data_IF_855064880804
#
_entry.id   IF_855064880804
#
_cell.length_a   1.000
_cell.length_b   1.000
_cell.length_c   1.000
_cell.angle_alpha   90.00
_cell.angle_beta   90.00
_cell.angle_gamma   90.00
#
_symmetry.space_group_name_H-M   'P 1'
#
loop_
_entity.id
_entity.type
_entity.pdbx_description
1 polymer ?
#
# COMPACT_ATOMS: atom_id res chain seq x y z
N UNK A 1 1.92 9.69 1.24
CA UNK A 1 1.34 10.38 0.36
C UNK A 1 0.53 9.45 -0.72
N UNK A 2 -0.49 9.26 -1.21
CA UNK A 2 -1.36 8.45 -1.89
C UNK A 2 -0.93 7.96 -3.29
N UNK A 3 -0.23 6.75 -3.50
CA UNK A 3 -0.03 6.46 -5.00
C UNK A 3 -0.99 5.40 -5.39
N UNK A 4 -1.20 5.64 -6.66
CA UNK A 4 -2.17 5.26 -7.89
C UNK A 4 -1.45 4.04 -8.27
N UNK A 5 -1.35 3.34 -8.90
CA UNK A 5 -0.58 2.20 -9.78
C UNK A 5 -2.19 1.51 -10.43
N UNK A 6 -1.70 1.48 -12.00
CA UNK A 6 -2.15 0.46 -12.61
C UNK A 6 -3.57 1.30 -13.40
N UNK A 7 -4.39 0.68 -14.55
CA UNK A 7 -6.09 0.91 -15.22
C UNK A 7 -7.09 1.10 -14.00
N UNK A 8 -6.45 0.88 -12.61
CA UNK A 8 -7.49 1.08 -11.69
C UNK A 8 -7.76 1.64 -10.20
N UNK A 9 -8.43 2.16 -9.21
CA UNK A 9 -8.53 3.19 -8.83
C UNK A 9 -8.14 2.29 -7.30
N UNK A 10 -6.49 2.02 -7.63
CA UNK A 10 -6.21 0.85 -6.35
C UNK A 10 -5.20 2.07 -5.42
N UNK A 11 -5.77 1.99 -4.01
CA UNK A 11 -4.95 2.38 -2.48
C UNK A 11 -4.12 2.23 -2.17
N UNK A 12 -3.36 1.97 -1.97
CA UNK A 12 -2.44 1.40 -0.89
C UNK A 12 -2.10 2.97 0.08
N UNK A 13 -2.07 1.99 1.40
CA UNK A 13 -1.78 3.03 2.61
C UNK A 13 -0.75 2.10 3.69
N UNK A 14 0.31 2.30 4.39
CA UNK A 14 0.95 1.69 5.06
C UNK A 14 1.32 2.42 6.32
N UNK A 15 1.27 2.29 7.68
CA UNK A 15 0.87 2.60 8.75
C UNK A 15 2.32 1.81 9.07
N UNK A 16 3.12 2.51 10.53
CA UNK A 16 3.93 2.16 11.54
C UNK A 16 3.04 1.98 12.92
N UNK A 17 2.94 1.14 13.24
CA UNK A 17 1.94 0.65 14.18
C UNK A 17 2.65 0.98 15.76
N UNK A 18 3.75 1.04 15.60
CA UNK A 18 4.75 1.40 16.84
C UNK A 18 5.33 2.96 17.16
N UNK A 19 4.68 3.54 16.05
CA UNK A 19 5.20 5.11 16.42
C UNK A 19 4.02 5.68 15.26
N UNK A 20 3.75 6.97 15.97
CA UNK A 20 3.12 7.59 14.91
C UNK A 20 3.43 8.59 13.50
N UNK A 21 4.16 7.81 13.13
CA UNK A 21 4.72 8.25 12.00
C UNK A 21 4.16 8.42 10.69
N UNK A 22 4.45 9.52 9.92
CA UNK A 22 3.44 10.03 8.39
C UNK A 22 3.59 8.23 7.65
N UNK A 23 2.80 7.97 7.27
CA UNK A 23 2.03 7.26 5.99
C UNK A 23 3.89 6.99 5.39
N UNK A 24 3.95 5.54 5.56
CA UNK A 24 5.44 4.92 4.56
C UNK A 24 5.24 5.10 3.21
N UNK A 25 6.01 5.65 2.06
CA UNK A 25 5.95 5.82 1.00
C UNK A 25 6.00 4.33 0.30
N UNK A 26 4.58 4.18 -0.54
CA UNK A 26 4.48 3.09 -0.85
C UNK A 26 5.06 2.87 -2.66
N UNK A 27 5.28 1.77 -3.33
CA UNK A 27 5.44 2.01 -4.81
C UNK A 27 4.43 0.53 -5.13
N UNK A 28 3.48 0.89 -5.82
CA UNK A 28 2.66 -0.34 -6.70
C UNK A 28 3.26 -0.35 -8.13
N UNK A 29 3.41 -1.47 -8.32
CA UNK A 29 4.39 -2.14 -9.29
C UNK A 29 2.85 -3.37 -10.08
N UNK A 30 2.08 -2.85 -11.21
CA UNK A 30 1.65 -3.89 -11.92
C UNK A 30 2.34 -5.01 -12.48
N UNK A 31 2.10 -6.09 -12.08
CA UNK A 31 2.50 -7.64 -12.34
C UNK A 31 1.34 -8.31 -14.06
N UNK A 32 0.27 -8.09 -13.42
CA UNK A 32 -1.04 -8.47 -14.59
C UNK A 32 -2.08 -7.54 -14.44
N UNK A 33 -3.06 -7.43 -15.55
CA UNK A 33 -4.44 -7.37 -15.36
C UNK A 33 -5.24 -7.14 -14.20
N UNK A 34 -4.89 -8.33 -13.27
CA UNK A 34 -5.26 -8.55 -12.20
C UNK A 34 -4.59 -8.34 -10.56
N UNK A 35 -3.42 -8.45 -10.68
CA UNK A 35 -1.74 -9.03 -9.65
C UNK A 35 -1.63 -7.71 -10.08
N UNK A 36 -1.01 -7.17 -8.89
CA UNK A 36 -0.22 -5.83 -8.34
C UNK A 36 0.56 -6.12 -6.95
N UNK A 37 2.10 -5.80 -7.43
CA UNK A 37 2.72 -6.19 -6.18
C UNK A 37 3.29 -4.87 -5.62
N UNK A 38 3.18 -4.55 -4.05
CA UNK A 38 2.97 -4.01 -3.18
C UNK A 38 4.58 -3.39 -3.19
N UNK A 39 5.11 -2.22 -2.80
CA UNK A 39 6.62 -2.53 -2.36
C UNK A 39 7.06 -1.49 -1.11
N UNK A 40 7.28 -1.54 -0.03
CA UNK A 40 7.13 -0.50 0.98
C UNK A 40 8.82 -0.70 1.25
N UNK A 41 8.97 0.71 1.38
CA UNK A 41 9.88 1.21 2.19
C UNK A 41 10.40 1.53 3.39
N UNK A 42 9.99 0.66 4.54
CA UNK A 42 10.19 1.79 5.76
C UNK A 42 11.13 2.43 6.44
N UNK A 43 11.03 3.46 6.73
CA UNK A 43 11.87 4.54 7.07
C UNK A 43 12.61 4.39 8.21
N UNK A 44 11.84 3.69 9.48
CA UNK A 44 12.21 2.69 10.82
C UNK A 44 12.21 1.30 10.70
N UNK A 45 12.94 0.52 11.91
CA UNK A 45 12.30 -0.40 11.88
C UNK A 45 11.30 -0.52 13.07
N UNK A 46 10.20 -1.73 12.24
CA UNK A 46 8.93 -2.24 13.56
C UNK A 46 7.97 -2.37 13.06
N UNK A 47 6.99 -2.67 13.39
CA UNK A 47 5.59 -3.56 13.29
C UNK A 47 4.88 -2.44 12.23
N UNK A 48 4.40 -2.50 10.71
CA UNK A 48 3.58 -2.23 9.75
C UNK A 48 2.21 -2.69 9.30
N UNK A 49 0.96 -2.03 9.03
CA UNK A 49 -0.01 -2.23 8.92
C UNK A 49 -0.28 -1.86 7.29
N UNK A 50 -0.56 -2.70 6.16
CA UNK A 50 -1.03 -2.48 5.49
C UNK A 50 -2.29 -2.50 4.87
N UNK A 51 -2.88 -1.09 4.25
CA UNK A 51 -4.16 -1.39 3.78
C UNK A 51 -4.44 -0.57 2.80
N UNK A 52 -5.18 -2.12 1.68
CA UNK A 52 -5.25 -1.78 0.31
C UNK A 52 -7.11 -1.69 -0.27
N UNK A 53 -7.34 -0.70 -1.00
CA UNK A 53 -8.47 -0.41 -1.53
C UNK A 53 -8.76 -0.44 -2.80
N UNK A 54 -9.55 -1.09 -3.58
CA UNK A 54 -9.83 -1.32 -5.39
C UNK A 54 -11.23 -0.11 -5.20
N UNK A 55 -11.13 0.76 -5.96
CA UNK A 55 -12.36 1.86 -5.99
C UNK A 55 -12.78 1.84 -5.02
N UNK A 56 -12.63 1.98 -3.55
CA UNK A 56 -12.95 2.29 -2.10
C UNK A 56 -13.43 0.82 -1.20
N UNK A 57 -13.38 -0.11 -2.28
CA UNK A 57 -13.68 -1.49 -1.75
C UNK A 57 -12.30 -2.11 -0.71
N UNK A 58 -12.19 -2.22 0.55
CA UNK A 58 -11.33 -2.62 0.76
C UNK A 58 -10.60 -4.54 -0.10
N UNK A 59 -9.46 -4.61 -0.06
CA UNK A 59 -9.07 -5.68 -0.61
C UNK A 59 -8.28 -6.67 0.15
N UNK A 60 -8.75 -7.78 0.82
CA UNK A 60 -8.04 -8.63 1.11
C UNK A 60 -6.69 -9.26 0.10
N UNK A 61 -5.38 -8.65 0.74
CA UNK A 61 -4.22 -8.96 0.21
C UNK A 61 -4.25 -10.45 0.50
N UNK A 62 -3.64 -11.39 -0.40
CA UNK A 62 -2.81 -12.62 0.48
C UNK A 62 -1.56 -12.45 -0.12
#
# INVERSE_FOLDING_TARGET
RIEKAGRGNLFVLALCDDKPLPSVPVRIQPLSASTSKIILNPPTVGKYSVYAAYRNIPVNGK
#
